data_IF_116883441419
#
_entry.id   IF_116883441419
#
_cell.length_a   1.000
_cell.length_b   1.000
_cell.length_c   1.000
_cell.angle_alpha   90.00
_cell.angle_beta   90.00
_cell.angle_gamma   90.00
#
_symmetry.space_group_name_H-M   'P 1'
#
loop_
_entity.id
_entity.type
_entity.pdbx_description
1 polymer ?
#
# COMPACT_ATOMS: atom_id res chain seq x y z
N UNK A 1 47.46 -57.11 -47.43
CA UNK A 1 45.98 -56.65 -47.72
C UNK A 1 45.15 -57.36 -46.87
N UNK A 2 44.23 -56.88 -46.67
CA UNK A 2 42.85 -57.40 -45.93
C UNK A 2 41.84 -57.40 -46.30
N UNK A 3 41.05 -58.03 -46.55
CA UNK A 3 39.53 -57.81 -47.03
C UNK A 3 38.53 -58.66 -46.24
N UNK A 4 37.75 -57.95 -46.06
CA UNK A 4 36.75 -57.78 -44.90
C UNK A 4 35.10 -58.03 -45.56
N UNK A 5 34.67 -58.86 -45.67
CA UNK A 5 33.12 -59.43 -46.34
C UNK A 5 32.54 -58.88 -44.65
N UNK A 6 31.51 -57.85 -45.19
CA UNK A 6 29.97 -57.40 -44.15
C UNK A 6 29.00 -57.79 -44.78
N UNK A 7 28.52 -59.11 -43.96
CA UNK A 7 27.13 -59.08 -44.24
C UNK A 7 26.27 -58.72 -42.67
N UNK A 8 25.37 -58.62 -42.58
CA UNK A 8 24.28 -56.93 -42.14
C UNK A 8 24.73 -57.42 -40.22
N UNK A 9 25.43 -58.34 -39.99
CA UNK A 9 25.59 -57.93 -38.52
C UNK A 9 27.13 -58.74 -37.77
N UNK A 10 28.28 -59.75 -38.80
CA UNK A 10 29.26 -59.99 -38.31
C UNK A 10 30.10 -59.68 -39.73
N UNK A 11 31.49 -59.15 -39.14
CA UNK A 11 32.36 -58.49 -40.24
C UNK A 11 33.76 -59.68 -39.81
N UNK A 12 33.44 -60.55 -40.57
CA UNK A 12 34.39 -62.05 -40.53
C UNK A 12 35.56 -61.60 -41.83
N UNK A 13 36.81 -61.56 -41.18
CA UNK A 13 38.26 -61.40 -42.33
C UNK A 13 38.26 -62.71 -43.27
N UNK A 14 37.98 -62.43 -44.25
CA UNK A 14 37.75 -63.52 -45.25
C UNK A 14 39.09 -63.86 -45.95
N UNK A 15 39.69 -63.08 -46.43
CA UNK A 15 41.58 -63.36 -46.58
C UNK A 15 42.59 -62.14 -46.02
N UNK A 16 42.67 -62.76 -45.52
CA UNK A 16 44.59 -62.17 -44.80
C UNK A 16 45.59 -62.35 -45.62
N UNK A 17 46.12 -61.53 -46.73
CA UNK A 17 47.12 -61.72 -47.34
C UNK A 17 48.43 -60.94 -47.07
N UNK A 18 49.59 -61.44 -46.58
CA UNK A 18 50.92 -60.15 -46.36
C UNK A 18 51.33 -60.49 -47.98
N UNK A 19 51.36 -59.25 -48.68
CA UNK A 19 51.82 -59.60 -49.78
C UNK A 19 53.27 -58.28 -49.23
N UNK A 20 54.14 -59.26 -49.89
CA UNK A 20 55.85 -58.97 -49.85
C UNK A 20 55.83 -58.67 -50.89
N UNK A 21 55.95 -57.49 -51.39
CA UNK A 21 56.25 -56.84 -52.49
C UNK A 21 57.78 -56.42 -52.20
N UNK A 22 58.43 -57.79 -52.80
CA UNK A 22 60.29 -58.01 -53.35
C UNK A 22 60.09 -57.11 -54.29
N UNK A 23 61.15 -56.64 -54.70
CA UNK A 23 61.84 -55.72 -55.99
C UNK A 23 61.66 -55.48 -57.02
N UNK A 24 61.01 -57.08 -57.29
CA UNK A 24 61.20 -57.38 -59.22
C UNK A 24 59.31 -57.65 -59.46
N UNK A 25 59.13 -55.64 -60.20
CA UNK A 25 58.04 -55.70 -60.57
C UNK A 25 58.21 -53.92 -61.54
N UNK A 26 58.66 -54.15 -62.25
CA UNK A 26 58.31 -52.46 -62.71
C UNK A 26 58.49 -53.04 -63.90
N UNK A 27 56.77 -53.54 -64.88
CA UNK A 27 56.93 -52.78 -66.00
C UNK A 27 57.05 -52.17 -66.38
N UNK A 28 57.97 -51.84 -68.12
CA UNK A 28 58.14 -51.24 -68.74
C UNK A 28 56.15 -51.21 -69.64
N UNK A 29 55.61 -50.15 -69.56
CA UNK A 29 54.50 -49.94 -70.63
C UNK A 29 54.45 -50.84 -71.57
N UNK A 30 54.02 -52.05 -71.97
CA UNK A 30 53.59 -51.98 -73.54
C UNK A 30 52.24 -52.57 -73.38
N UNK A 31 51.35 -52.19 -73.60
CA UNK A 31 50.29 -52.64 -73.98
C UNK A 31 49.75 -53.08 -74.93
N UNK A 32 49.66 -54.47 -74.52
CA UNK A 32 49.14 -55.27 -75.78
C UNK A 32 47.86 -56.05 -75.46
N UNK A 33 46.85 -55.39 -76.09
CA UNK A 33 45.88 -56.08 -76.01
C UNK A 33 45.44 -56.98 -76.68
N UNK A 34 45.18 -58.19 -75.86
CA UNK A 34 44.83 -59.43 -76.18
C UNK A 34 44.11 -60.25 -75.11
N UNK A 35 42.70 -60.62 -75.73
CA UNK A 35 42.09 -61.40 -75.24
C UNK A 35 41.90 -61.99 -73.54
N UNK A 36 40.01 -61.62 -73.61
CA UNK A 36 39.94 -61.63 -72.07
C UNK A 36 39.24 -62.93 -72.11
N UNK A 37 39.92 -63.88 -71.34
CA UNK A 37 39.12 -65.55 -70.94
C UNK A 37 38.95 -65.05 -69.40
N UNK A 38 37.96 -66.28 -69.11
CA UNK A 38 37.13 -66.21 -67.83
C UNK A 38 37.67 -66.98 -66.89
N UNK A 39 38.09 -65.90 -66.41
CA UNK A 39 39.17 -66.19 -64.70
C UNK A 39 40.08 -65.84 -64.56
N UNK A 40 39.69 -64.43 -64.56
CA UNK A 40 41.32 -63.69 -64.41
C UNK A 40 40.53 -62.99 -63.26
N UNK A 41 40.98 -62.73 -62.13
CA UNK A 41 40.38 -61.03 -61.29
C UNK A 41 41.23 -59.89 -61.75
N UNK A 42 40.85 -59.33 -62.17
CA UNK A 42 41.70 -57.63 -62.08
C UNK A 42 41.34 -56.62 -61.22
N UNK A 43 42.62 -56.20 -60.58
CA UNK A 43 42.77 -55.29 -59.74
C UNK A 43 43.61 -54.17 -60.48
N UNK A 44 42.41 -53.21 -61.32
CA UNK A 44 42.62 -51.78 -61.99
C UNK A 44 43.54 -50.95 -61.37
N UNK A 45 43.71 -50.99 -60.41
CA UNK A 45 44.13 -50.01 -59.49
C UNK A 45 46.05 -49.98 -59.50
N UNK A 46 46.32 -51.19 -59.73
CA UNK A 46 47.66 -51.88 -59.69
C UNK A 46 48.34 -52.62 -60.73
N UNK A 47 47.29 -53.06 -61.49
CA UNK A 47 47.72 -52.80 -63.46
C UNK A 47 48.32 -54.84 -63.29
N UNK A 48 48.12 -55.81 -62.51
CA UNK A 48 48.88 -57.00 -62.58
C UNK A 48 47.93 -58.16 -62.51
N UNK A 49 48.35 -59.13 -63.35
CA UNK A 49 47.47 -60.22 -63.89
C UNK A 49 48.15 -61.49 -63.30
N UNK A 50 47.58 -62.40 -62.91
CA UNK A 50 47.55 -64.13 -61.92
C UNK A 50 46.85 -64.75 -62.70
N UNK A 51 47.29 -66.18 -62.89
CA UNK A 51 46.50 -67.53 -63.85
C UNK A 51 47.38 -68.74 -62.80
N UNK A 52 46.29 -69.49 -62.16
CA UNK A 52 46.13 -70.84 -62.25
C UNK A 52 47.04 -71.81 -63.05
N UNK A 53 47.49 -72.46 -62.13
CA UNK A 53 48.34 -73.61 -62.72
C UNK A 53 48.29 -74.92 -62.60
N UNK A 54 47.43 -75.94 -63.73
CA UNK A 54 47.87 -76.52 -63.54
C UNK A 54 47.26 -77.85 -64.43
N UNK A 55 47.95 -78.77 -65.34
CA UNK A 55 47.52 -79.63 -65.97
C UNK A 55 48.18 -80.08 -67.85
N UNK A 56 48.76 -81.23 -67.78
CA UNK A 56 49.29 -81.72 -68.80
C UNK A 56 48.99 -82.38 -69.73
N UNK A 57 49.79 -81.95 -71.26
CA UNK A 57 50.05 -83.02 -72.46
C UNK A 57 50.14 -82.98 -73.69
N UNK A 58 50.99 -83.51 -74.41
CA UNK A 58 51.29 -83.92 -75.18
C UNK A 58 50.80 -83.64 -76.81
N UNK A 59 52.18 -83.35 -77.74
CA UNK A 59 52.21 -83.91 -79.25
C UNK A 59 53.79 -83.09 -79.50
N UNK A 60 54.59 -83.98 -79.49
CA UNK A 60 55.15 -84.57 -80.45
C UNK A 60 55.91 -83.89 -81.80
N UNK A 61 56.73 -83.29 -82.05
CA UNK A 61 58.48 -84.12 -82.51
C UNK A 61 58.38 -83.53 -84.27
N UNK A 62 59.06 -83.01 -84.70
CA UNK A 62 59.80 -82.34 -86.18
C UNK A 62 60.54 -81.15 -86.33
N UNK A 63 61.36 -80.95 -86.29
CA UNK A 63 63.04 -81.15 -86.21
C UNK A 63 63.96 -79.99 -86.01
N UNK A 64 64.79 -80.39 -85.64
CA UNK A 64 66.53 -80.49 -85.56
C UNK A 64 66.73 -79.03 -86.05
N UNK A 65 67.35 -78.10 -85.00
CA UNK A 65 69.24 -78.36 -85.17
C UNK A 65 69.32 -77.37 -83.53
N UNK A 66 70.46 -78.37 -83.05
CA UNK A 66 70.59 -78.03 -81.79
C UNK A 66 72.12 -77.37 -81.95
N UNK A 67 72.70 -76.36 -81.94
CA UNK A 67 73.91 -75.93 -81.13
C UNK A 67 74.25 -75.85 -79.77
N UNK A 68 74.13 -76.30 -78.36
CA UNK A 68 74.28 -76.21 -77.45
C UNK A 68 76.18 -75.48 -77.35
N UNK A 69 76.21 -74.36 -76.39
CA UNK A 69 76.22 -74.29 -74.71
C UNK A 69 76.65 -72.58 -74.77
N UNK A 70 76.56 -71.59 -73.90
CA UNK A 70 76.93 -71.29 -73.01
C UNK A 70 76.12 -71.05 -71.60
N UNK A 71 76.09 -71.96 -70.60
CA UNK A 71 75.65 -71.70 -69.08
C UNK A 71 76.93 -70.62 -68.79
N UNK A 72 76.96 -69.51 -68.54
CA UNK A 72 77.12 -68.51 -67.75
C UNK A 72 76.99 -66.98 -67.76
N UNK A 73 75.42 -66.42 -67.40
CA UNK A 73 74.84 -64.88 -66.68
C UNK A 73 73.98 -65.36 -65.82
N UNK A 74 74.29 -65.45 -64.83
CA UNK A 74 73.32 -64.96 -63.34
C UNK A 74 73.95 -63.28 -63.38
N UNK A 75 72.87 -62.94 -64.04
CA UNK A 75 73.50 -61.28 -64.16
C UNK A 75 72.52 -61.37 -62.42
N UNK A 76 73.33 -61.12 -61.43
CA UNK A 76 73.16 -60.47 -60.18
C UNK A 76 72.76 -58.80 -60.45
N UNK A 77 71.71 -58.57 -60.14
CA UNK A 77 71.08 -57.12 -60.51
C UNK A 77 71.51 -56.51 -58.80
N UNK A 78 72.41 -55.76 -58.98
CA UNK A 78 73.27 -54.77 -57.70
C UNK A 78 72.07 -54.40 -57.42
N UNK A 79 71.78 -55.10 -55.23
CA UNK A 79 71.35 -54.46 -54.29
C UNK A 79 71.53 -52.90 -54.35
N UNK A 80 71.54 -51.86 -55.49
CA UNK A 80 71.58 -50.73 -55.58
C UNK A 80 70.48 -49.96 -55.78
N UNK A 81 69.88 -49.29 -55.25
CA UNK A 81 68.90 -48.23 -55.77
C UNK A 81 69.53 -47.30 -56.66
N UNK A 82 69.32 -47.38 -57.85
CA UNK A 82 69.61 -46.21 -58.90
C UNK A 82 69.47 -44.70 -58.44
N UNK A 83 70.61 -43.77 -58.33
CA UNK A 83 70.61 -42.72 -57.49
C UNK A 83 69.21 -41.94 -58.02
N UNK A 84 68.89 -41.81 -59.22
CA UNK A 84 67.31 -41.37 -59.93
C UNK A 84 65.73 -42.21 -59.14
N UNK A 85 65.98 -43.05 -58.35
CA UNK A 85 65.30 -44.07 -57.89
C UNK A 85 65.03 -43.48 -56.27
N UNK A 86 65.74 -43.23 -55.90
CA UNK A 86 66.16 -42.61 -54.64
C UNK A 86 65.68 -40.93 -54.51
N UNK A 87 66.25 -40.57 -55.36
CA UNK A 87 65.56 -39.05 -56.31
C UNK A 87 64.32 -39.02 -55.57
N UNK A 88 63.59 -39.85 -56.82
CA UNK A 88 62.02 -39.91 -56.71
C UNK A 88 61.51 -40.10 -55.38
N UNK A 89 61.93 -41.16 -54.98
CA UNK A 89 61.43 -41.78 -53.41
C UNK A 89 61.94 -40.40 -52.53
N UNK A 90 62.71 -39.60 -52.26
CA UNK A 90 63.01 -38.16 -51.75
C UNK A 90 62.24 -37.11 -52.31
N UNK A 91 61.83 -37.02 -53.26
CA UNK A 91 60.36 -35.96 -53.69
C UNK A 91 59.16 -36.78 -53.50
N UNK A 92 58.84 -37.77 -53.63
CA UNK A 92 57.58 -37.88 -52.99
C UNK A 92 57.68 -37.62 -51.17
N UNK A 93 58.57 -38.50 -50.33
CA UNK A 93 58.38 -37.92 -49.37
C UNK A 93 58.22 -36.56 -49.16
N UNK A 94 59.26 -35.81 -49.67
CA UNK A 94 59.42 -34.35 -49.67
C UNK A 94 57.65 -33.68 -50.19
N UNK A 95 56.87 -34.24 -50.80
CA UNK A 95 55.73 -33.80 -51.52
C UNK A 95 54.20 -34.03 -50.38
N UNK A 96 54.67 -35.17 -49.25
CA UNK A 96 53.74 -35.79 -48.33
C UNK A 96 54.06 -34.82 -47.35
N UNK A 97 55.57 -34.48 -47.16
CA UNK A 97 55.69 -33.40 -46.38
C UNK A 97 55.46 -32.19 -46.24
N UNK A 98 55.18 -31.36 -47.54
CA UNK A 98 55.17 -30.49 -47.80
C UNK A 98 53.43 -30.12 -47.91
N UNK A 99 52.80 -31.49 -48.46
CA UNK A 99 51.37 -31.59 -48.24
C UNK A 99 50.66 -31.68 -46.80
N UNK A 100 51.77 -32.23 -45.87
CA UNK A 100 51.23 -31.69 -44.31
C UNK A 100 51.24 -30.82 -43.87
N UNK A 101 52.21 -29.97 -44.32
CA UNK A 101 52.92 -28.59 -43.88
C UNK A 101 51.61 -27.21 -44.48
N UNK A 102 51.01 -27.97 -45.41
CA UNK A 102 50.05 -27.13 -46.07
C UNK A 102 48.50 -27.28 -45.18
N UNK A 103 48.32 -28.41 -45.18
CA UNK A 103 47.10 -28.50 -44.26
C UNK A 103 46.97 -28.38 -43.08
N UNK A 104 48.62 -28.41 -42.02
CA UNK A 104 48.42 -27.74 -40.67
C UNK A 104 48.53 -26.31 -40.31
N UNK A 105 48.91 -25.69 -41.66
CA UNK A 105 48.80 -23.95 -42.62
C UNK A 105 47.30 -23.63 -42.70
N UNK A 106 46.69 -24.55 -43.02
CA UNK A 106 45.05 -24.06 -43.48
C UNK A 106 44.45 -24.76 -42.09
N UNK A 107 44.44 -26.17 -41.17
CA UNK A 107 43.29 -26.10 -40.16
C UNK A 107 44.13 -24.60 -38.67
N UNK A 108 44.98 -24.23 -38.68
CA UNK A 108 45.37 -22.69 -38.27
C UNK A 108 44.57 -22.05 -38.46
N UNK A 109 45.14 -22.05 -39.90
CA UNK A 109 43.86 -20.40 -40.40
C UNK A 109 41.94 -20.49 -40.17
N UNK A 110 41.59 -22.01 -40.09
CA UNK A 110 40.59 -22.23 -40.09
C UNK A 110 40.48 -22.08 -38.52
N UNK A 111 40.92 -22.59 -37.83
CA UNK A 111 40.91 -22.06 -36.04
C UNK A 111 40.89 -20.81 -35.76
N UNK A 112 41.69 -19.57 -36.19
CA UNK A 112 41.78 -18.41 -36.23
C UNK A 112 40.75 -17.44 -36.53
N UNK A 113 40.08 -18.50 -38.20
CA UNK A 113 38.27 -17.58 -38.52
C UNK A 113 37.71 -18.16 -37.54
N UNK A 114 37.70 -19.19 -37.09
CA UNK A 114 36.59 -19.72 -35.64
C UNK A 114 36.56 -18.72 -34.54
N UNK A 115 38.05 -18.43 -34.00
CA UNK A 115 38.39 -17.61 -33.08
C UNK A 115 37.76 -16.13 -32.82
N UNK A 116 38.31 -15.37 -34.03
CA UNK A 116 37.70 -14.87 -35.20
C UNK A 116 36.04 -14.52 -34.58
N UNK A 117 35.36 -15.53 -35.30
CA UNK A 117 33.62 -15.46 -35.27
C UNK A 117 33.55 -15.76 -33.71
N UNK A 118 33.90 -16.26 -32.96
CA UNK A 118 33.35 -16.19 -31.35
C UNK A 118 33.77 -15.18 -30.67
N UNK A 119 34.40 -14.48 -31.55
CA UNK A 119 34.87 -13.21 -30.58
C UNK A 119 33.50 -12.01 -31.37
N UNK A 120 33.70 -11.81 -32.23
CA UNK A 120 32.68 -10.98 -32.88
C UNK A 120 31.45 -11.44 -32.51
N UNK A 121 30.63 -12.81 -32.44
CA UNK A 121 29.77 -13.41 -31.59
C UNK A 121 29.72 -12.81 -30.10
N UNK A 122 30.69 -12.56 -29.35
CA UNK A 122 30.25 -12.18 -28.51
C UNK A 122 30.78 -11.05 -27.97
N UNK A 123 30.86 -10.20 -29.28
CA UNK A 123 30.51 -8.83 -29.61
C UNK A 123 29.06 -8.32 -29.34
N UNK A 124 28.45 -9.40 -30.08
CA UNK A 124 27.19 -8.98 -30.10
C UNK A 124 26.56 -8.95 -29.63
N UNK A 125 26.37 -10.23 -28.65
CA UNK A 125 25.77 -10.52 -27.62
C UNK A 125 25.64 -10.04 -26.20
N UNK A 126 27.42 -9.09 -26.03
CA UNK A 126 27.38 -8.13 -25.12
C UNK A 126 26.77 -6.53 -25.71
N UNK A 127 26.00 -6.49 -27.25
CA UNK A 127 25.54 -5.67 -27.23
C UNK A 127 24.18 -5.44 -27.16
N UNK A 128 23.50 -6.59 -27.61
CA UNK A 128 22.04 -6.97 -26.82
C UNK A 128 21.88 -6.80 -25.68
N UNK A 129 22.67 -7.41 -24.87
CA UNK A 129 22.46 -7.80 -23.22
C UNK A 129 22.58 -5.85 -22.88
N UNK A 130 23.74 -5.29 -23.44
CA UNK A 130 23.52 -3.70 -22.96
C UNK A 130 22.13 -2.94 -23.48
N UNK A 131 21.91 -3.72 -25.11
CA UNK A 131 20.87 -2.75 -25.15
C UNK A 131 19.12 -3.14 -24.19
N UNK A 132 19.07 -4.00 -23.91
CA UNK A 132 18.35 -4.82 -22.86
C UNK A 132 17.88 -4.32 -21.81
N UNK A 133 19.47 -4.05 -21.25
CA UNK A 133 19.63 -3.47 -20.19
C UNK A 133 19.02 -1.93 -20.22
N UNK A 134 19.08 -1.05 -20.97
CA UNK A 134 18.42 -0.23 -21.47
C UNK A 134 17.06 0.09 -22.02
N UNK A 135 16.77 -0.84 -22.60
CA UNK A 135 15.12 -0.49 -22.56
C UNK A 135 14.78 -0.68 -21.47
N UNK A 136 15.36 -2.13 -20.24
CA UNK A 136 14.73 -2.32 -19.37
C UNK A 136 14.49 -1.19 -18.16
N UNK A 137 15.53 -0.14 -18.46
CA UNK A 137 16.04 0.87 -17.55
C UNK A 137 14.96 2.01 -18.34
N UNK A 138 14.78 2.47 -19.31
CA UNK A 138 13.71 3.50 -19.87
C UNK A 138 12.38 2.99 -19.11
N UNK A 139 12.03 1.46 -19.25
CA UNK A 139 10.85 1.23 -19.01
C UNK A 139 10.83 1.60 -17.25
N UNK A 140 11.39 1.67 -16.26
CA UNK A 140 11.49 1.46 -14.98
C UNK A 140 11.49 2.99 -14.83
N UNK A 141 12.31 4.14 -15.81
CA UNK A 141 11.79 5.25 -15.92
C UNK A 141 10.90 5.53 -15.88
N UNK A 142 9.71 5.29 -17.24
CA UNK A 142 8.54 5.83 -17.68
C UNK A 142 7.52 5.46 -16.01
N UNK A 143 7.89 4.01 -15.61
CA UNK A 143 7.02 3.52 -14.90
C UNK A 143 6.92 4.58 -13.49
N UNK A 144 8.33 4.79 -13.45
CA UNK A 144 8.81 6.33 -11.90
C UNK A 144 8.74 7.36 -12.25
N UNK A 145 8.16 7.70 -13.40
CA UNK A 145 7.46 8.96 -13.66
C UNK A 145 6.07 9.22 -13.88
N UNK A 146 5.60 8.28 -14.28
CA UNK A 146 4.02 7.74 -13.93
C UNK A 146 3.88 7.85 -12.59
N UNK A 147 4.24 7.11 -11.45
CA UNK A 147 3.58 7.12 -10.13
C UNK A 147 3.83 8.09 -9.45
N UNK A 148 5.33 9.11 -10.10
CA UNK A 148 5.39 10.69 -9.62
C UNK A 148 3.94 10.94 -9.80
N UNK A 149 3.73 11.47 -11.02
CA UNK A 149 2.91 12.16 -11.87
C UNK A 149 1.71 11.98 -11.03
N UNK A 150 1.07 10.69 -10.50
CA UNK A 150 -0.08 10.17 -9.74
C UNK A 150 -0.36 10.64 -8.50
N UNK A 151 1.08 10.44 -7.78
CA UNK A 151 1.39 11.03 -6.00
C UNK A 151 1.58 12.56 -5.93
N UNK A 152 2.16 13.37 -7.08
CA UNK A 152 1.62 15.06 -7.53
C UNK A 152 0.21 15.33 -7.35
N UNK A 153 -0.27 14.70 -8.35
CA UNK A 153 -2.01 14.58 -8.36
C UNK A 153 -2.55 14.42 -7.48
N UNK A 154 -2.46 13.56 -6.60
CA UNK A 154 -3.15 13.26 -5.58
C UNK A 154 -2.59 14.55 -4.06
N UNK A 155 -1.49 14.83 -4.17
CA UNK A 155 -0.89 15.97 -3.41
C UNK A 155 -1.99 17.04 -3.66
N UNK A 156 -2.17 17.48 -4.97
CA UNK A 156 -2.45 18.67 -5.47
C UNK A 156 -4.46 18.62 -5.13
N UNK A 157 -4.91 17.70 -5.03
CA UNK A 157 -6.44 17.28 -4.94
C UNK A 157 -6.38 17.52 -3.00
N UNK A 158 -5.73 16.77 -2.60
CA UNK A 158 -5.64 17.02 -1.15
C UNK A 158 -5.16 18.83 -0.53
N UNK A 159 -4.44 19.49 -1.43
CA UNK A 159 -4.25 20.73 -0.96
C UNK A 159 -5.54 21.68 -1.38
N UNK A 160 -5.97 21.32 -2.88
CA UNK A 160 -7.99 21.83 -2.42
C UNK A 160 -8.68 21.71 -1.79
N UNK A 161 -8.62 20.11 -1.20
CA UNK A 161 -9.45 20.16 -0.23
C UNK A 161 -9.12 20.69 1.05
N UNK A 162 -8.06 20.76 1.67
CA UNK A 162 -7.70 21.06 2.76
C UNK A 162 -7.82 23.01 2.70
N UNK A 163 -7.71 23.62 1.27
CA UNK A 163 -7.94 25.45 1.38
C UNK A 163 -9.33 25.24 1.49
N UNK A 164 -10.43 24.17 0.84
CA UNK A 164 -11.85 24.37 0.65
C UNK A 164 -12.18 24.34 2.23
N UNK A 165 -11.46 22.97 3.38
CA UNK A 165 -11.89 22.98 4.43
C UNK A 165 -11.57 24.01 5.01
N UNK A 166 -10.48 24.96 5.11
CA UNK A 166 -10.27 26.07 5.36
C UNK A 166 -10.54 27.25 5.30
N UNK A 167 -11.47 27.20 4.18
CA UNK A 167 -12.18 28.11 3.54
C UNK A 167 -13.80 28.16 5.00
N UNK A 168 -14.41 27.18 4.49
CA UNK A 168 -15.36 26.49 4.99
C UNK A 168 -15.67 26.45 7.05
N UNK A 169 -14.02 26.46 7.34
CA UNK A 169 -13.72 26.67 8.76
C UNK A 169 -13.86 28.22 9.69
N UNK A 170 -13.16 28.86 8.58
CA UNK A 170 -13.36 30.26 8.61
C UNK A 170 -14.62 31.34 8.31
N UNK A 171 -15.68 30.62 7.65
CA UNK A 171 -16.84 30.80 7.56
C UNK A 171 -17.39 30.73 8.64
N UNK A 172 -17.15 29.11 9.37
CA UNK A 172 -18.23 29.18 10.47
C UNK A 172 -18.02 30.02 11.66
N UNK A 173 -16.43 30.16 11.57
CA UNK A 173 -15.92 30.86 12.68
C UNK A 173 -16.49 32.30 12.92
N UNK A 174 -16.53 33.12 11.59
CA UNK A 174 -17.36 34.30 11.02
C UNK A 174 -18.42 34.13 12.12
N UNK A 175 -19.24 33.17 11.56
CA UNK A 175 -20.73 32.96 12.21
C UNK A 175 -21.14 32.46 12.78
N UNK A 176 -20.35 31.92 14.19
CA UNK A 176 -19.87 32.02 15.16
C UNK A 176 -19.45 33.07 15.94
N UNK A 177 -18.85 33.87 15.51
CA UNK A 177 -18.69 35.50 16.39
C UNK A 177 -19.58 36.38 16.34
N UNK A 178 -20.45 36.36 15.38
CA UNK A 178 -21.56 37.10 14.65
C UNK A 178 -22.66 36.77 16.36
N UNK A 179 -23.31 35.50 16.52
CA UNK A 179 -23.48 34.40 17.08
C UNK A 179 -23.28 35.02 18.57
N UNK A 180 -21.91 34.86 18.68
CA UNK A 180 -21.58 35.26 20.28
C UNK A 180 -22.15 37.02 20.58
N UNK A 181 -21.89 37.44 19.72
CA UNK A 181 -22.14 39.08 19.88
C UNK A 181 -23.47 38.67 20.07
N UNK A 182 -24.33 38.38 19.45
CA UNK A 182 -25.82 38.47 19.64
C UNK A 182 -26.29 38.32 21.22
N UNK A 183 -25.59 36.81 21.03
CA UNK A 183 -25.93 36.66 22.95
C UNK A 183 -25.40 37.45 23.67
N UNK A 184 -24.18 37.97 23.41
CA UNK A 184 -23.74 38.81 24.26
C UNK A 184 -24.62 40.28 25.05
N UNK A 185 -24.81 40.83 23.28
CA UNK A 185 -25.98 41.84 23.12
C UNK A 185 -27.05 41.51 23.92
N UNK A 186 -27.92 40.50 23.87
CA UNK A 186 -29.16 39.66 24.89
C UNK A 186 -29.33 39.60 26.20
N UNK A 187 -27.57 38.72 26.53
CA UNK A 187 -27.31 39.14 27.90
C UNK A 187 -27.59 40.66 28.57
N UNK A 188 -26.57 41.59 28.00
CA UNK A 188 -26.43 42.81 28.35
C UNK A 188 -27.60 43.11 28.39
N UNK A 189 -28.66 43.26 27.60
CA UNK A 189 -30.47 43.83 27.99
C UNK A 189 -30.95 43.02 28.99
N UNK A 190 -31.06 41.33 29.28
CA UNK A 190 -31.79 40.77 30.46
C UNK A 190 -30.82 41.70 31.98
N UNK A 191 -29.67 41.93 31.92
CA UNK A 191 -28.99 42.26 32.77
C UNK A 191 -29.52 43.57 33.35
N UNK A 192 -29.44 44.55 32.13
CA UNK A 192 -30.27 45.71 32.69
C UNK A 192 -31.59 45.82 33.00
N UNK A 193 -32.34 44.89 32.57
CA UNK A 193 -34.01 44.62 32.96
C UNK A 193 -33.45 43.83 34.46
N UNK A 194 -33.07 43.17 34.42
CA UNK A 194 -32.91 42.30 35.74
C UNK A 194 -32.23 43.90 36.96
N UNK A 195 -31.30 44.22 36.66
CA UNK A 195 -30.74 45.63 37.40
C UNK A 195 -32.35 46.81 37.81
N UNK A 196 -32.97 46.81 36.92
CA UNK A 196 -33.97 48.26 36.97
C UNK A 196 -35.20 47.61 37.44
N UNK A 197 -35.59 46.46 37.27
CA UNK A 197 -36.41 45.31 37.92
C UNK A 197 -35.85 45.57 39.41
N UNK A 198 -35.05 44.93 39.60
CA UNK A 198 -34.18 45.05 41.53
C UNK A 198 -34.71 46.41 41.94
N UNK A 199 -33.93 47.87 41.40
CA UNK A 199 -34.21 49.12 41.90
C UNK A 199 -35.76 49.23 41.87
N UNK A 200 -36.68 48.84 41.19
CA UNK A 200 -37.97 49.59 41.47
C UNK A 200 -38.65 48.65 42.64
N UNK A 201 -38.48 47.37 43.04
CA UNK A 201 -38.57 46.24 43.83
C UNK A 201 -38.12 46.84 44.98
N UNK A 202 -36.94 47.61 45.21
CA UNK A 202 -36.16 48.33 46.47
C UNK A 202 -37.15 49.54 46.86
N UNK A 203 -37.28 50.49 45.54
CA UNK A 203 -38.17 51.12 45.91
C UNK A 203 -39.84 51.04 45.87
N UNK A 204 -40.45 50.06 45.40
CA UNK A 204 -41.37 49.86 46.59
C UNK A 204 -41.40 49.41 47.68
N UNK A 205 -40.60 48.81 48.09
CA UNK A 205 -40.43 48.39 49.93
C UNK A 205 -40.24 49.56 50.03
N UNK A 206 -39.68 49.95 49.71
CA UNK A 206 -39.10 51.76 50.48
C UNK A 206 -40.51 52.42 50.95
N UNK A 207 -40.66 52.67 49.65
CA UNK A 207 -42.09 53.31 49.65
C UNK A 207 -43.27 52.98 50.64
N UNK A 208 -43.48 51.48 50.72
CA UNK A 208 -44.02 50.26 51.77
C UNK A 208 -44.15 50.51 53.27
N UNK A 209 -42.86 50.98 53.32
CA UNK A 209 -42.59 51.48 54.93
C UNK A 209 -42.63 52.63 55.04
N UNK A 210 -42.44 53.69 54.33
CA UNK A 210 -42.75 54.64 54.50
C UNK A 210 -44.27 55.11 54.87
N UNK A 211 -45.14 54.49 53.89
CA UNK A 211 -47.11 54.26 54.09
C UNK A 211 -47.02 53.41 55.69
N UNK A 212 -46.05 52.95 55.73
CA UNK A 212 -46.80 52.08 56.94
C UNK A 212 -46.81 53.28 58.22
N UNK A 213 -45.36 53.70 58.13
CA UNK A 213 -45.31 54.44 59.31
C UNK A 213 -46.09 55.45 59.40
N UNK A 214 -46.06 56.25 57.82
CA UNK A 214 -47.49 57.14 57.91
C UNK A 214 -48.93 56.68 59.24
N UNK A 215 -49.19 55.82 58.15
CA UNK A 215 -50.41 55.03 58.84
C UNK A 215 -50.56 55.02 60.23
N UNK A 216 -49.22 54.18 60.69
CA UNK A 216 -48.97 54.08 62.09
C UNK A 216 -48.68 55.75 63.20
N UNK A 217 -48.61 56.30 62.40
CA UNK A 217 -47.96 57.69 62.75
C UNK A 217 -49.52 58.86 62.99
N UNK A 218 -50.20 58.94 61.95
CA UNK A 218 -51.23 59.77 61.70
C UNK A 218 -52.54 59.30 62.03
N UNK A 219 -52.62 57.99 61.15
CA UNK A 219 -54.42 57.40 61.14
C UNK A 219 -54.28 56.55 62.48
N UNK A 220 -53.17 55.89 62.90
CA UNK A 220 -53.96 55.07 64.10
C UNK A 220 -52.40 55.14 65.03
N UNK A 221 -52.35 55.69 65.49
CA UNK A 221 -51.56 56.64 66.56
C UNK A 221 -51.84 55.00 67.31
N UNK A 222 -50.42 54.16 68.09
CA UNK A 222 -50.35 53.35 68.89
C UNK A 222 -49.70 54.16 70.21
N UNK A 223 -50.40 54.58 71.36
CA UNK A 223 -49.84 55.17 72.58
C UNK A 223 -49.20 54.47 73.80
N UNK A 224 -48.90 54.03 74.42
CA UNK A 224 -48.58 53.70 75.83
C UNK A 224 -48.12 54.77 76.90
N UNK A 225 -49.15 54.88 78.01
CA UNK A 225 -48.70 55.49 78.97
C UNK A 225 -48.11 55.03 80.19
N UNK A 226 -47.52 55.89 80.80
CA UNK A 226 -46.74 55.31 82.24
C UNK A 226 -47.04 53.88 83.05
N UNK A 227 -48.39 54.28 83.21
CA UNK A 227 -49.26 52.92 83.81
C UNK A 227 -48.92 51.72 82.40
N UNK A 228 -48.33 51.40 81.83
CA UNK A 228 -48.50 50.09 81.10
C UNK A 228 -49.44 49.79 80.04
N UNK A 229 -50.52 51.38 80.13
CA UNK A 229 -52.33 51.00 79.44
C UNK A 229 -51.62 51.54 78.24
N UNK A 230 -52.12 50.75 76.64
CA UNK A 230 -52.41 50.45 75.83
C UNK A 230 -53.24 51.61 75.04
N UNK A 231 -53.05 52.44 73.81
CA UNK A 231 -53.70 53.02 73.46
C UNK A 231 -53.86 52.99 71.73
N UNK A 232 -55.39 52.94 71.44
CA UNK A 232 -54.90 52.81 69.54
C UNK A 232 -56.29 53.86 69.06
N UNK A 233 -55.27 55.45 68.47
CA UNK A 233 -56.39 56.27 68.49
C UNK A 233 -57.03 57.01 68.96
N UNK A 234 -56.56 56.90 70.22
CA UNK A 234 -57.34 57.54 71.47
C UNK A 234 -58.18 56.31 72.58
N UNK A 235 -58.17 55.44 72.03
CA UNK A 235 -58.92 53.96 72.69
C UNK A 235 -58.08 53.23 72.97
N UNK A 236 -58.79 53.46 74.37
CA UNK A 236 -57.66 52.32 75.92
C UNK A 236 -58.37 50.66 75.41
N UNK A 237 -56.89 49.96 74.70
CA UNK A 237 -56.85 48.68 74.34
C UNK A 237 -56.98 47.87 75.77
N UNK A 238 -57.85 46.81 75.90
CA UNK A 238 -58.41 46.46 77.00
C UNK A 238 -56.66 45.27 77.45
N UNK A 239 -56.28 45.20 78.49
CA UNK A 239 -55.14 43.97 79.06
C UNK A 239 -55.43 43.21 79.34
N UNK A 240 -55.17 41.94 79.24
CA UNK A 240 -55.39 40.46 79.41
C UNK A 240 -55.40 40.78 81.15
N UNK A 241 -55.12 41.28 81.83
CA UNK A 241 -54.57 42.06 83.48
C UNK A 241 -55.51 42.32 83.70
N UNK A 242 -55.98 43.27 83.20
CA UNK A 242 -57.16 44.76 83.49
C UNK A 242 -58.07 43.83 84.95
N UNK A 243 -58.59 44.82 85.81
CA UNK A 243 -59.61 44.21 86.79
C UNK A 243 -61.04 44.15 86.40
N UNK A 244 -61.31 44.17 85.33
CA UNK A 244 -62.11 44.68 84.61
C UNK A 244 -62.79 43.22 83.84
N UNK A 245 -61.42 42.49 83.24
CA UNK A 245 -61.42 41.29 83.72
C UNK A 245 -61.93 40.45 84.66
N UNK A 246 -61.68 40.72 85.75
CA UNK A 246 -62.04 39.98 86.72
C UNK A 246 -63.07 40.47 87.84
N UNK A 247 -64.13 41.74 86.81
CA UNK A 247 -65.22 41.77 88.25
C UNK A 247 -66.46 41.94 87.53
N UNK A 248 -66.32 41.81 85.96
CA UNK A 248 -67.81 41.23 85.24
C UNK A 248 -68.30 43.01 84.86
N UNK A 249 -67.66 43.58 85.00
CA UNK A 249 -68.25 45.41 84.41
C UNK A 249 -67.86 45.39 82.71
N UNK A 250 -67.91 44.25 82.56
CA UNK A 250 -67.25 44.87 80.67
C UNK A 250 -68.66 45.58 80.14
N UNK A 251 -69.66 45.23 80.16
CA UNK A 251 -70.82 45.58 80.11
C UNK A 251 -71.15 47.14 79.06
N UNK A 252 -69.92 47.87 80.02
CA UNK A 252 -70.05 49.48 80.50
C UNK A 252 -69.14 49.77 79.03
N UNK A 253 -68.53 48.79 79.17
CA UNK A 253 -67.02 49.20 78.10
C UNK A 253 -66.89 48.47 76.63
N UNK A 254 -68.24 47.50 76.49
CA UNK A 254 -67.86 46.44 75.10
C UNK A 254 -68.67 47.61 73.98
N UNK A 255 -68.47 49.10 73.83
CA UNK A 255 -68.17 49.38 72.66
C UNK A 255 -67.01 50.43 72.29
N UNK A 256 -66.66 50.64 73.53
CA UNK A 256 -64.63 51.09 73.08
C UNK A 256 -63.95 49.80 72.81
N UNK A 257 -64.07 48.33 73.52
CA UNK A 257 -63.61 47.37 73.39
C UNK A 257 -63.97 47.15 71.68
N UNK A 258 -65.35 47.29 71.59
CA UNK A 258 -65.39 46.89 69.99
C UNK A 258 -64.57 47.95 68.83
N UNK A 259 -64.49 49.08 69.30
CA UNK A 259 -64.30 50.08 68.45
C UNK A 259 -62.71 49.92 68.35
N UNK A 260 -62.17 49.71 69.46
CA UNK A 260 -60.49 49.18 69.36
C UNK A 260 -59.97 47.94 68.47
N UNK A 261 -60.82 46.68 68.61
CA UNK A 261 -60.83 45.83 68.04
C UNK A 261 -61.00 45.88 66.54
N UNK A 262 -62.02 46.66 66.24
CA UNK A 262 -62.53 47.42 64.90
C UNK A 262 -60.83 47.85 64.05
N UNK A 263 -60.58 48.94 64.75
CA UNK A 263 -59.15 49.80 64.51
C UNK A 263 -58.30 48.90 63.86
N UNK A 264 -57.64 47.83 65.31
CA UNK A 264 -56.72 46.53 65.01
C UNK A 264 -57.13 46.27 64.01
N UNK A 265 -58.61 45.69 63.44
CA UNK A 265 -58.31 44.51 62.39
C UNK A 265 -58.27 45.48 60.94
N UNK A 266 -58.71 46.81 61.08
CA UNK A 266 -58.55 47.50 59.84
C UNK A 266 -57.34 48.05 59.80
N UNK A 267 -56.25 47.91 60.52
CA UNK A 267 -54.98 48.51 60.27
C UNK A 267 -54.41 47.27 59.98
N UNK A 268 -54.56 46.02 60.93
CA UNK A 268 -54.13 44.44 60.09
C UNK A 268 -54.39 44.13 58.34
N UNK A 269 -55.53 44.49 58.29
CA UNK A 269 -56.49 44.59 57.01
C UNK A 269 -55.40 45.88 56.05
N UNK A 270 -55.54 46.94 56.01
CA UNK A 270 -54.59 47.77 55.34
C UNK A 270 -53.10 47.31 54.88
N UNK A 271 -52.71 46.88 56.49
CA UNK A 271 -50.56 46.57 56.21
C UNK A 271 -50.73 45.15 55.39
N UNK A 272 -51.84 44.22 55.80
CA UNK A 272 -51.58 43.23 54.78
C UNK A 272 -51.56 43.24 53.34
N UNK A 273 -52.65 44.45 53.32
CA UNK A 273 -52.63 44.67 51.49
C UNK A 273 -51.70 45.68 51.19
N UNK A 274 -51.01 46.47 51.94
CA UNK A 274 -49.76 47.11 51.88
C UNK A 274 -49.02 46.47 51.20
N UNK A 275 -48.45 45.11 51.85
CA UNK A 275 -47.27 44.52 52.17
C UNK A 275 -47.86 42.85 50.70
N UNK A 276 -48.52 42.41 50.38
CA UNK A 276 -49.42 41.95 49.71
C UNK A 276 -49.65 40.43 50.27
N UNK A 277 -49.43 40.27 51.50
CA UNK A 277 -49.30 39.08 52.53
C UNK A 277 -50.55 38.87 52.53
N UNK A 278 -51.52 37.63 52.45
CA UNK A 278 -52.60 36.90 52.81
C UNK A 278 -52.50 37.05 54.22
N UNK A 279 -53.66 37.16 54.80
CA UNK A 279 -53.94 37.00 55.90
C UNK A 279 -54.38 35.26 56.37
N UNK A 280 -53.73 34.66 57.11
CA UNK A 280 -54.24 33.49 57.61
C UNK A 280 -55.97 33.08 57.86
N UNK A 281 -56.59 34.48 58.57
CA UNK A 281 -57.94 34.48 58.96
C UNK A 281 -58.49 35.67 58.02
N UNK A 282 -58.87 35.69 56.81
CA UNK A 282 -59.34 36.63 56.08
C UNK A 282 -60.50 37.72 57.30
N UNK A 283 -60.33 38.86 57.27
CA UNK A 283 -61.10 39.77 57.81
C UNK A 283 -61.97 40.89 56.53
N UNK A 284 -63.11 40.69 57.49
CA UNK A 284 -64.31 41.63 56.16
C UNK A 284 -64.53 42.80 57.52
N UNK A 285 -63.72 43.76 57.09
CA UNK A 285 -64.29 44.88 58.14
C UNK A 285 -65.19 45.39 57.40
N UNK A 286 -66.36 45.98 58.25
CA UNK A 286 -67.85 47.04 57.90
C UNK A 286 -67.78 48.05 58.73
N UNK A 287 -66.47 48.55 59.71
CA UNK A 287 -66.39 49.58 60.45
C UNK A 287 -66.39 49.77 61.70
N UNK A 288 -66.41 50.01 62.89
CA UNK A 288 -65.85 50.25 64.50
C UNK A 288 -66.33 49.08 65.06
N UNK A 289 -67.30 48.52 64.61
CA UNK A 289 -68.02 47.19 65.52
C UNK A 289 -68.15 46.15 65.11
N UNK A 290 -68.29 46.13 63.85
CA UNK A 290 -68.48 45.20 62.84
C UNK A 290 -67.01 44.26 61.98
N UNK A 291 -66.77 43.63 62.80
CA UNK A 291 -65.81 42.80 62.49
C UNK A 291 -66.05 41.54 61.81
N UNK A 292 -65.98 40.69 60.67
CA UNK A 292 -66.15 39.42 60.31
C UNK A 292 -64.72 38.81 60.64
N UNK A 293 -63.95 37.93 60.97
CA UNK A 293 -62.96 36.93 60.78
C UNK A 293 -63.28 35.31 60.50
N UNK A 294 -63.07 35.25 59.26
CA UNK A 294 -63.38 33.52 58.99
C UNK A 294 -62.73 32.99 59.63
N UNK A 295 -62.67 31.15 59.91
CA UNK A 295 -62.09 30.31 59.97
C UNK A 295 -62.34 29.48 59.18
N UNK A 296 -61.51 29.21 57.93
CA UNK A 296 -61.73 27.81 57.16
C UNK A 296 -60.86 27.09 57.38
N UNK A 297 -60.31 27.04 58.74
CA UNK A 297 -59.52 25.31 59.00
C UNK A 297 -60.96 24.89 59.67
N UNK A 298 -62.08 24.93 60.00
CA UNK A 298 -63.13 24.02 60.16
C UNK A 298 -63.85 23.06 59.33
N UNK A 299 -63.71 23.89 58.07
CA UNK A 299 -64.49 23.31 56.61
C UNK A 299 -63.67 22.17 56.05
N UNK A 300 -62.82 21.65 56.63
CA UNK A 300 -62.29 20.27 55.99
C UNK A 300 -62.35 18.98 56.59
N UNK A 301 -63.08 19.82 57.81
CA UNK A 301 -63.55 18.35 58.75
C UNK A 301 -65.13 17.99 58.76
N UNK A 302 -66.02 18.17 57.65
CA UNK A 302 -67.40 17.58 57.54
C UNK A 302 -67.79 17.11 55.73
#
# INVERSE_FOLDING_TARGET
MRVWITSSNHSRLFLEYDIHLDESLIPDEQKNEINKDNNSLWLEMFGYRFTDTDEKTNIQENDVEFISTDKKKRISFPKSYNKLSIIRMNNIIHAIRTEKQASLVYLQRLQAFVDANKDYLSKIRKHESRQLQIENLKKYLYFQTYLYQQRLNANQQKQKNIKERKKQLNHNLSQLIVEQEVINLYNNNLNQSKSTLHTLTQIISYRQKEIINEIYHYIYPIDNDNQNEYYIANIKLPQADSKIYQSGLYREHDHEIAAAVGYCSHLLLIISQLIQLPLRFPIDYHGTSAIKIYDYSLEINE
#
